data_IF_046638755031
#
_entry.id   IF_046638755031
#
_cell.length_a   1.000
_cell.length_b   1.000
_cell.length_c   1.000
_cell.angle_alpha   90.00
_cell.angle_beta   90.00
_cell.angle_gamma   90.00
#
_symmetry.space_group_name_H-M   'P 1'
#
loop_
_entity.id
_entity.type
_entity.pdbx_description
1 polymer ?
#
# COMPACT_ATOMS: atom_id res chain seq x y z
N UNK A 1 20.15 -0.08 20.80
CA UNK A 1 19.85 -1.07 20.09
C UNK A 1 18.50 -0.62 19.04
N UNK A 2 18.43 -1.22 17.51
CA UNK A 2 17.48 -0.45 17.03
C UNK A 2 16.65 -1.80 16.94
N UNK A 3 15.19 -1.47 16.97
CA UNK A 3 14.15 -2.85 16.83
C UNK A 3 13.16 -1.95 15.62
N UNK A 4 12.12 -3.47 15.02
CA UNK A 4 10.75 -2.57 14.24
C UNK A 4 9.89 -2.30 15.11
N UNK A 5 9.60 -0.71 14.10
CA UNK A 5 8.37 0.12 14.27
C UNK A 5 7.69 -0.52 15.19
N UNK A 6 6.55 -0.02 16.23
CA UNK A 6 5.19 -0.72 16.51
C UNK A 6 4.65 -0.69 15.38
N UNK A 7 3.73 -2.05 15.05
CA UNK A 7 2.64 -1.95 13.89
C UNK A 7 3.30 -2.63 12.76
N UNK A 8 4.90 -2.26 12.26
CA UNK A 8 5.72 -2.80 11.42
C UNK A 8 6.51 -4.94 11.73
N UNK A 9 6.69 -4.89 10.89
CA UNK A 9 6.93 -6.61 10.95
C UNK A 9 7.89 -7.32 10.06
N UNK A 10 9.23 -7.86 10.23
CA UNK A 10 9.95 -8.05 9.25
C UNK A 10 9.28 -10.04 8.93
N UNK A 11 9.58 -10.17 7.57
CA UNK A 11 9.37 -11.37 7.17
C UNK A 11 10.84 -12.24 6.91
N UNK A 12 10.35 -12.93 8.01
CA UNK A 12 11.98 -14.35 8.14
C UNK A 12 12.01 -15.11 6.93
N UNK A 13 13.18 -15.39 6.72
CA UNK A 13 13.44 -16.36 6.22
C UNK A 13 12.66 -17.68 6.45
N UNK A 14 12.25 -18.26 7.33
CA UNK A 14 11.24 -19.39 7.84
C UNK A 14 9.63 -18.93 7.65
N UNK A 15 9.30 -17.92 7.34
CA UNK A 15 8.17 -17.79 6.83
C UNK A 15 7.60 -17.36 4.99
N UNK A 16 8.92 -17.14 4.44
CA UNK A 16 8.85 -16.99 3.05
C UNK A 16 8.81 -17.99 2.27
N UNK A 17 8.82 -19.28 2.56
CA UNK A 17 7.64 -20.12 2.10
C UNK A 17 6.64 -20.22 1.59
N UNK A 18 5.60 -19.77 3.31
CA UNK A 18 4.13 -19.26 3.29
C UNK A 18 3.81 -18.36 2.40
N UNK A 19 4.18 -17.40 2.56
CA UNK A 19 4.40 -15.88 1.20
C UNK A 19 4.33 -16.16 -0.12
N UNK A 20 5.51 -17.27 -0.53
CA UNK A 20 5.42 -17.58 -1.75
C UNK A 20 4.28 -17.94 -1.89
N UNK A 21 4.09 -19.26 -1.61
CA UNK A 21 2.67 -20.40 -2.01
C UNK A 21 1.74 -19.23 -1.85
N UNK A 22 1.26 -18.37 -0.70
CA UNK A 22 0.05 -17.16 -0.97
C UNK A 22 -0.26 -16.19 -2.37
N UNK A 23 1.39 -16.26 -2.98
CA UNK A 23 1.77 -15.26 -4.04
C UNK A 23 1.66 -16.51 -5.50
N UNK A 24 1.70 -17.51 -5.34
CA UNK A 24 1.67 -18.26 -6.47
C UNK A 24 0.31 -18.88 -6.94
N UNK A 25 -0.24 -19.30 -5.50
CA UNK A 25 -1.87 -18.99 -5.39
C UNK A 25 -2.66 -18.07 -6.22
N UNK A 26 -2.76 -16.91 -5.88
CA UNK A 26 -3.03 -15.64 -6.35
C UNK A 26 -2.72 -15.49 -7.77
N UNK A 27 -1.42 -15.67 -8.09
CA UNK A 27 -1.18 -15.34 -9.66
C UNK A 27 -2.16 -16.62 -10.59
N UNK A 28 -1.55 -17.71 -9.66
CA UNK A 28 -2.57 -18.53 -10.63
C UNK A 28 -3.76 -18.31 -10.82
N UNK A 29 -4.65 -18.07 -9.69
CA UNK A 29 -6.23 -18.10 -10.15
C UNK A 29 -6.42 -16.15 -10.50
N UNK A 30 -5.71 -15.39 -10.51
CA UNK A 30 -5.73 -14.25 -11.16
C UNK A 30 -5.91 -14.31 -13.27
N UNK A 31 -4.61 -15.05 -13.17
CA UNK A 31 -4.58 -15.27 -14.54
C UNK A 31 -5.56 -15.89 -15.35
N UNK A 32 -6.20 -17.02 -14.39
CA UNK A 32 -7.84 -17.75 -15.38
C UNK A 32 -8.36 -16.52 -15.51
N UNK A 33 -8.59 -15.51 -15.19
CA UNK A 33 -9.86 -14.70 -15.36
C UNK A 33 -8.88 -13.40 -16.20
N UNK A 34 -8.04 -13.55 -16.38
CA UNK A 34 -7.37 -12.23 -18.05
C UNK A 34 -6.59 -11.17 -16.68
N UNK A 35 -6.64 -11.25 -15.83
CA UNK A 35 -6.24 -10.48 -14.74
C UNK A 35 -4.45 -10.36 -14.73
N UNK A 36 -3.80 -8.94 -14.61
CA UNK A 36 -2.64 -8.61 -14.88
C UNK A 36 -2.23 -8.09 -13.23
N UNK A 37 -1.11 -8.72 -13.61
CA UNK A 37 -0.13 -7.67 -11.64
C UNK A 37 -0.02 -6.05 -12.29
N UNK A 38 -0.12 -5.31 -11.65
CA UNK A 38 0.14 -4.39 -11.50
C UNK A 38 0.71 -4.10 -9.77
N UNK A 39 2.40 -3.27 -10.05
CA UNK A 39 2.99 -2.60 -9.02
C UNK A 39 2.63 -1.24 -9.01
N UNK A 40 1.74 -0.56 -7.74
CA UNK A 40 2.02 1.04 -8.15
C UNK A 40 2.92 1.66 -6.25
N UNK A 41 3.09 2.95 -6.97
CA UNK A 41 4.10 3.84 -6.03
C UNK A 41 3.54 3.70 -4.62
N UNK A 42 4.40 3.59 -3.83
CA UNK A 42 4.02 3.23 -2.43
C UNK A 42 3.54 4.56 -1.43
N UNK A 43 3.86 5.87 -2.16
CA UNK A 43 3.30 6.93 -1.87
C UNK A 43 2.77 7.87 -2.64
N UNK A 44 1.80 8.62 -2.81
CA UNK A 44 1.49 9.69 -4.05
C UNK A 44 1.00 10.60 -3.14
N UNK A 45 0.71 11.92 -4.11
CA UNK A 45 -0.13 13.16 -3.78
C UNK A 45 -1.08 12.97 -2.67
N UNK A 46 -0.79 13.63 -1.79
CA UNK A 46 -2.04 13.25 -0.64
C UNK A 46 -3.85 13.67 -1.18
N UNK A 47 -3.52 14.57 -2.34
CA UNK A 47 -5.05 14.62 -2.76
C UNK A 47 -5.82 13.95 -3.28
N UNK A 48 -4.59 12.42 -4.26
CA UNK A 48 -5.54 11.44 -4.46
C UNK A 48 -6.59 10.86 -3.66
N UNK A 49 -6.14 10.67 -2.44
CA UNK A 49 -6.79 10.05 -1.41
C UNK A 49 -7.74 10.56 -0.78
N UNK A 50 -7.66 11.98 -0.53
CA UNK A 50 -8.31 12.91 0.32
C UNK A 50 -9.96 12.58 -1.01
N UNK A 51 -9.31 12.97 -2.32
CA UNK A 51 -10.98 12.40 -3.60
C UNK A 51 -11.05 11.13 -3.76
N UNK A 52 -10.27 10.34 -3.20
CA UNK A 52 -10.75 8.77 -4.07
C UNK A 52 -11.55 8.16 -2.62
N UNK A 53 -11.08 8.27 -1.44
CA UNK A 53 -11.67 7.76 -0.22
C UNK A 53 -12.63 8.29 0.13
N UNK A 54 -12.77 9.70 -0.06
CA UNK A 54 -13.37 10.67 0.49
C UNK A 54 -13.22 11.43 2.07
N UNK A 55 -13.44 12.37 2.05
CA UNK A 55 -13.21 13.27 2.92
C UNK A 55 -14.15 13.12 4.39
N UNK A 56 -13.38 13.15 5.87
CA UNK A 56 -14.37 12.71 6.76
C UNK A 56 -14.28 11.25 6.95
N UNK A 57 -13.70 10.33 6.32
CA UNK A 57 -13.50 9.00 6.89
C UNK A 57 -12.46 8.73 7.73
N UNK A 58 -12.18 8.17 8.55
CA UNK A 58 -11.26 7.88 9.62
C UNK A 58 -9.44 7.97 8.58
N UNK A 59 -9.61 7.16 7.50
CA UNK A 59 -8.52 7.09 7.15
C UNK A 59 -7.93 7.90 6.31
N UNK A 60 -8.37 8.71 6.27
CA UNK A 60 -8.45 10.56 5.43
C UNK A 60 -8.38 11.31 6.81
N UNK A 61 -8.77 11.66 7.72
CA UNK A 61 -9.15 12.11 9.51
C UNK A 61 -7.92 11.49 10.08
N UNK A 62 -7.23 10.36 10.08
CA UNK A 62 -6.74 9.89 11.23
C UNK A 62 -5.66 9.00 11.29
N UNK A 63 -5.97 8.53 10.23
CA UNK A 63 -4.68 7.05 9.62
C UNK A 63 -4.12 7.31 8.47
N UNK A 64 -4.22 8.13 7.99
CA UNK A 64 -3.03 8.91 6.49
C UNK A 64 -1.50 9.08 6.86
N UNK A 65 -0.71 8.53 6.93
CA UNK A 65 0.69 8.53 7.21
C UNK A 65 0.89 10.09 5.98
N UNK A 66 1.14 11.27 6.18
CA UNK A 66 1.70 12.33 5.28
C UNK A 66 2.21 13.41 5.89
N UNK A 67 3.23 13.44 4.94
CA UNK A 67 4.50 14.15 4.67
C UNK A 67 5.07 15.11 3.80
N UNK A 68 5.95 16.33 3.96
CA UNK A 68 6.38 17.15 2.84
C UNK A 68 7.45 16.29 2.34
N UNK A 69 7.36 16.48 0.69
CA UNK A 69 8.74 16.27 0.40
C UNK A 69 9.62 17.07 0.47
N UNK A 70 11.24 16.54 0.08
CA UNK A 70 12.17 17.52 -0.36
C UNK A 70 11.78 19.21 -0.90
N UNK A 71 11.05 19.01 -2.02
CA UNK A 71 10.01 19.82 -3.09
C UNK A 71 9.04 20.50 -2.08
N UNK A 72 8.71 20.36 -1.00
CA UNK A 72 7.32 20.81 -0.41
C UNK A 72 6.27 20.28 -0.97
N UNK A 73 6.09 19.15 -1.95
CA UNK A 73 4.76 18.65 -1.93
C UNK A 73 4.39 17.84 -0.47
N UNK A 74 2.96 17.68 -0.60
CA UNK A 74 2.13 16.91 0.24
C UNK A 74 2.04 15.72 -0.81
N UNK A 75 3.05 14.45 0.50
CA UNK A 75 2.80 13.13 -0.31
C UNK A 75 1.97 12.11 1.17
N UNK A 76 1.63 11.12 0.63
CA UNK A 76 1.30 10.60 1.68
C UNK A 76 1.22 8.75 1.58
N UNK A 77 1.99 8.26 2.33
CA UNK A 77 1.88 6.59 2.22
C UNK A 77 0.77 5.90 2.04
N UNK A 78 0.63 5.36 0.93
CA UNK A 78 -0.73 4.72 0.22
C UNK A 78 -1.29 3.59 1.64
N UNK A 79 -2.47 4.37 1.83
CA UNK A 79 -3.20 3.45 2.69
C UNK A 79 -4.49 2.56 2.00
N UNK A 80 -4.43 2.30 1.15
CA UNK A 80 -5.38 1.46 0.02
C UNK A 80 -4.73 1.52 -0.97
N UNK A 81 -5.26 0.38 -2.29
CA UNK A 81 -4.87 0.18 -3.83
C UNK A 81 -5.80 0.98 -4.32
N UNK A 82 -6.95 1.16 -4.90
CA UNK A 82 -7.97 1.59 -5.47
C UNK A 82 -7.81 2.86 -5.89
N UNK A 83 -7.44 4.15 -5.33
CA UNK A 83 -7.54 5.17 -6.03
C UNK A 83 -6.08 5.33 -6.51
N UNK A 84 -4.94 4.52 -6.51
CA UNK A 84 -3.60 4.72 -6.87
C UNK A 84 -4.16 3.70 -7.88
N UNK A 85 -4.20 2.92 -8.37
CA UNK A 85 -4.85 2.43 -9.42
C UNK A 85 -5.53 2.80 -10.48
N UNK A 86 -6.60 3.42 -10.13
CA UNK A 86 -7.62 4.31 -11.27
C UNK A 86 -6.99 5.44 -11.59
N UNK A 87 -6.04 5.94 -11.43
CA UNK A 87 -5.16 6.91 -11.67
C UNK A 87 -4.33 7.12 -12.87
#
# INVERSE_FOLDING_TARGET
MYVAPRGTIDILPEDQPYWRYLYEQIERVTALFGYQRLDIPVFEETSLYVRGVGEGTDIVDKEMYSFQDKGGRDITLRPEFTAGIMR
#
